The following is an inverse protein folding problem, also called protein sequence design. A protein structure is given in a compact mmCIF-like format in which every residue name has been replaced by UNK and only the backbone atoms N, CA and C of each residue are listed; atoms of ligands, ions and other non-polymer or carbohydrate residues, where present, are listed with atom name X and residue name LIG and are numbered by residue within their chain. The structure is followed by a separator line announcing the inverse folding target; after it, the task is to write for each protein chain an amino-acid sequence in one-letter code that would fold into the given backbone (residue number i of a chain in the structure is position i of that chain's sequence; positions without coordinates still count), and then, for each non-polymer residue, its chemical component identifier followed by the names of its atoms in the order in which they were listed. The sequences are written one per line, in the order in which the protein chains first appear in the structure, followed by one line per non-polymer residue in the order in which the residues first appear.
data_IF_485961276736
#
_entry.id   IF_485961276736
#
_cell.length_a   1.000
_cell.length_b   1.000
_cell.length_c   1.000
_cell.angle_alpha   90.00
_cell.angle_beta   90.00
_cell.angle_gamma   90.00
#
_symmetry.space_group_name_H-M   'P 1'
#
loop_
_entity.id
_entity.type
_entity.pdbx_description
1 polymer ?
#
# COMPACT_ATOMS: atom_id res chain seq x y z
N UNK A 1 26.37 33.31 12.83
CA UNK A 1 24.96 32.63 13.39
C UNK A 1 24.42 31.68 12.28
N UNK A 2 23.68 30.25 12.49
CA UNK A 2 23.70 29.25 11.90
C UNK A 2 21.45 29.40 12.06
N UNK A 3 21.08 29.74 11.02
CA UNK A 3 19.78 28.96 11.05
C UNK A 3 19.61 27.69 11.01
N UNK A 4 18.58 27.52 11.69
CA UNK A 4 18.48 25.81 12.16
C UNK A 4 16.99 25.90 11.78
N UNK A 5 16.70 24.58 11.11
CA UNK A 5 15.32 24.09 10.52
C UNK A 5 14.90 24.00 11.85
N UNK A 6 13.43 24.62 12.73
CA UNK A 6 12.32 24.72 13.59
C UNK A 6 11.86 22.82 13.65
N UNK A 7 12.24 22.53 12.69
CA UNK A 7 11.58 20.23 12.18
C UNK A 7 12.92 19.70 12.08
N UNK A 8 14.25 20.20 11.60
CA UNK A 8 14.62 19.02 12.04
C UNK A 8 16.09 19.30 12.10
N UNK A 9 16.45 20.55 12.50
CA UNK A 9 17.42 21.23 13.38
C UNK A 9 18.80 21.12 12.08
N UNK A 10 18.65 20.73 11.07
CA UNK A 10 18.96 21.17 10.22
C UNK A 10 19.93 22.56 9.26
N UNK A 11 20.79 23.12 9.02
CA UNK A 11 21.31 24.15 7.93
C UNK A 11 20.03 24.27 7.73
N UNK A 12 19.27 25.64 7.59
CA UNK A 12 18.30 26.26 7.16
C UNK A 12 19.01 27.61 5.87
N UNK A 13 18.09 27.96 5.17
CA UNK A 13 18.40 29.66 4.65
C UNK A 13 16.83 29.84 4.12
N UNK A 14 15.90 29.53 4.78
CA UNK A 14 14.50 29.43 4.40
C UNK A 14 13.44 30.09 5.55
N UNK A 15 12.67 30.96 5.49
CA UNK A 15 11.63 31.38 6.49
C UNK A 15 9.95 31.04 5.88
N UNK A 16 9.71 30.26 7.05
CA UNK A 16 8.38 30.18 6.58
C UNK A 16 7.83 31.92 6.22
N UNK A 17 7.12 32.11 5.02
CA UNK A 17 6.01 33.09 5.46
C UNK A 17 4.75 33.28 5.45
N UNK A 18 4.39 32.27 6.85
CA UNK A 18 3.21 32.49 7.64
C UNK A 18 3.95 32.48 9.32
N UNK A 19 4.28 31.35 9.86
CA UNK A 19 4.94 31.37 10.99
C UNK A 19 6.52 32.18 11.20
N UNK A 20 6.72 32.79 10.11
CA UNK A 20 8.21 33.17 10.17
C UNK A 20 9.47 32.69 10.75
N UNK A 21 9.00 31.29 11.26
CA UNK A 21 9.95 30.75 11.66
C UNK A 21 11.03 29.73 10.38
N UNK A 22 12.45 29.41 10.74
CA UNK A 22 13.20 29.16 10.15
C UNK A 22 13.38 27.37 9.35
N UNK A 23 12.92 26.78 8.02
CA UNK A 23 12.20 25.92 7.44
C UNK A 23 13.90 25.80 6.07
N UNK A 24 14.11 24.55 6.21
CA UNK A 24 14.46 23.75 5.18
C UNK A 24 13.94 23.83 4.12
N UNK A 25 14.57 23.70 2.84
CA UNK A 25 13.63 22.98 1.33
C UNK A 25 12.83 22.28 1.36
N UNK A 26 13.21 21.20 1.74
CA UNK A 26 12.98 19.80 2.05
C UNK A 26 11.00 20.27 3.26
N UNK A 27 11.19 21.09 3.73
CA UNK A 27 10.20 21.18 5.13
C UNK A 27 9.51 22.54 4.22
N UNK A 28 9.98 22.78 3.73
CA UNK A 28 9.33 24.19 2.94
C UNK A 28 8.69 23.75 1.48
N UNK A 29 7.01 24.26 1.41
CA UNK A 29 6.41 23.76 0.03
C UNK A 29 6.82 24.86 -0.86
N UNK A 30 7.55 24.28 -2.11
CA UNK A 30 7.82 24.98 -2.95
C UNK A 30 6.44 26.11 -3.51
N UNK A 31 5.29 25.28 -3.88
CA UNK A 31 4.20 26.03 -4.04
C UNK A 31 3.54 27.58 -3.02
N UNK A 32 3.51 27.29 -1.82
CA UNK A 32 3.17 28.06 -0.55
C UNK A 32 4.44 28.92 0.30
N UNK A 33 5.58 28.68 0.02
CA UNK A 33 6.73 29.13 0.42
C UNK A 33 6.19 28.89 2.33
N UNK A 34 5.66 27.83 2.65
CA UNK A 34 5.28 27.39 4.33
C UNK A 34 5.89 26.38 4.69
N UNK A 35 6.09 26.53 5.96
CA UNK A 35 6.97 24.73 6.60
C UNK A 35 5.04 23.79 6.08
N UNK A 36 6.07 22.58 6.97
CA UNK A 36 5.09 21.89 6.60
C UNK A 36 3.51 22.11 7.45
N UNK A 37 3.62 22.37 8.52
CA UNK A 37 2.69 22.36 9.88
C UNK A 37 2.26 23.70 9.32
N UNK A 38 2.49 24.46 8.89
CA UNK A 38 1.38 26.00 8.32
C UNK A 38 0.54 25.73 6.80
N UNK A 39 1.25 24.55 5.92
CA UNK A 39 1.38 24.39 4.82
C UNK A 39 -0.48 23.89 4.68
N UNK A 40 -1.19 24.39 3.90
CA UNK A 40 -2.69 24.30 3.11
C UNK A 40 -2.53 23.44 2.31
N UNK A 41 -1.64 23.26 1.19
CA UNK A 41 -1.58 22.93 -0.04
C UNK A 41 -2.29 21.02 0.53
N UNK A 42 -3.18 20.97 -0.31
CA UNK A 42 -3.99 19.43 -0.60
C UNK A 42 -3.24 18.61 -1.86
N UNK A 43 -1.83 18.69 -1.40
CA UNK A 43 -1.12 18.34 -2.51
C UNK A 43 -0.75 16.92 -1.89
N UNK A 44 -1.71 16.25 -2.00
CA UNK A 44 -1.06 14.37 -1.79
C UNK A 44 0.31 14.11 -2.95
N UNK A 45 1.38 13.59 -2.14
CA UNK A 45 2.39 12.90 -2.73
C UNK A 45 1.84 12.11 -3.79
N UNK A 46 1.50 12.21 -5.19
CA UNK A 46 1.00 11.25 -6.32
C UNK A 46 2.15 10.26 -6.07
N UNK A 47 1.99 9.03 -5.76
CA UNK A 47 2.48 8.05 -5.99
C UNK A 47 3.14 8.16 -7.49
N UNK A 48 4.43 7.92 -7.18
CA UNK A 48 5.27 7.87 -8.59
C UNK A 48 4.50 7.62 -9.72
N UNK A 49 3.47 7.76 -11.14
CA UNK A 49 2.90 7.62 -12.08
C UNK A 49 3.32 6.48 -12.77
N UNK A 50 2.75 5.30 -12.11
CA UNK A 50 3.20 4.09 -12.79
C UNK A 50 2.16 4.23 -14.04
N UNK A 51 3.44 4.32 -14.90
CA UNK A 51 3.45 4.49 -16.56
C UNK A 51 2.32 3.28 -16.77
N UNK A 52 0.61 3.28 -17.14
CA UNK A 52 0.05 2.23 -17.63
C UNK A 52 0.68 1.63 -18.86
N UNK A 53 1.78 1.01 -18.65
CA UNK A 53 1.79 0.22 -19.81
C UNK A 53 0.45 -0.76 -19.93
N UNK A 54 -0.27 -0.78 -21.10
CA UNK A 54 -1.60 -1.17 -21.66
C UNK A 54 -1.34 -2.34 -21.49
N UNK A 55 -2.29 -3.14 -20.89
CA UNK A 55 -2.40 -4.65 -20.62
C UNK A 55 -3.20 -4.76 -21.73
N UNK A 56 -3.09 -5.62 -22.56
CA UNK A 56 -3.73 -5.62 -24.20
C UNK A 56 -3.01 -6.81 -24.71
N UNK A 57 -1.76 -7.67 -24.22
CA UNK A 57 -1.26 -8.50 -25.31
C UNK A 57 -0.98 -9.59 -24.10
N UNK A 58 -1.26 -10.54 -23.32
CA UNK A 58 -0.53 -11.95 -23.61
C UNK A 58 -1.99 -12.73 -22.89
N UNK A 59 -3.26 -12.78 -23.63
CA UNK A 59 -3.73 -14.20 -23.74
C UNK A 59 -3.39 -15.20 -24.37
N UNK A 60 -3.04 -16.26 -23.33
CA UNK A 60 -2.16 -17.75 -24.23
C UNK A 60 -1.07 -17.83 -23.65
N UNK A 61 -1.63 -18.83 -22.80
CA UNK A 61 -0.90 -20.35 -22.09
C UNK A 61 -1.00 -20.33 -21.04
N UNK A 62 -2.65 -21.26 -20.40
CA UNK A 62 -2.47 -22.28 -19.05
C UNK A 62 -1.54 -23.15 -19.60
N UNK A 63 -0.37 -23.35 -18.76
CA UNK A 63 0.15 -24.89 -18.65
C UNK A 63 -0.88 -25.89 -17.79
N UNK A 64 -1.29 -26.86 -18.88
CA UNK A 64 -1.85 -28.18 -18.45
C UNK A 64 -1.91 -28.91 -17.36
N UNK A 65 -2.59 -28.83 -15.63
CA UNK A 65 -1.53 -29.66 -14.93
C UNK A 65 -1.40 -31.21 -14.86
N UNK A 66 -0.50 -31.43 -14.84
CA UNK A 66 0.17 -33.01 -15.24
C UNK A 66 -0.92 -33.90 -14.45
N UNK A 67 -1.42 -34.99 -14.97
CA UNK A 67 -2.23 -36.00 -13.89
C UNK A 67 -1.72 -36.23 -12.78
N UNK A 68 -2.11 -36.04 -11.42
CA UNK A 68 -1.48 -36.46 -9.85
C UNK A 68 -2.07 -37.77 -10.15
N UNK A 69 -0.99 -38.76 -9.74
CA UNK A 69 -1.43 -40.30 -9.39
C UNK A 69 -2.23 -39.75 -8.16
N UNK A 70 -3.53 -40.09 -8.27
CA UNK A 70 -4.16 -40.76 -7.30
C UNK A 70 -3.38 -41.72 -6.02
N UNK A 71 -3.27 -41.68 -5.10
CA UNK A 71 -3.08 -42.59 -4.06
C UNK A 71 -3.82 -43.11 -3.55
N UNK A 72 -4.17 -44.58 -3.99
CA UNK A 72 -5.15 -45.98 -3.76
C UNK A 72 -6.20 -45.40 -3.06
N UNK A 73 -7.27 -45.71 -3.04
CA UNK A 73 -8.31 -45.42 -1.87
C UNK A 73 -8.01 -46.63 -0.73
N UNK A 74 -8.42 -45.92 0.29
CA UNK A 74 -7.74 -46.74 1.90
C UNK A 74 -8.83 -47.42 1.96
N UNK A 75 -8.69 -48.99 2.12
CA UNK A 75 -9.79 -49.86 2.42
C UNK A 75 -10.82 -49.47 3.70
N UNK A 76 -10.15 -49.03 4.64
CA UNK A 76 -10.70 -48.69 5.70
C UNK A 76 -10.84 -46.95 6.15
N UNK A 77 -12.77 -47.10 6.20
CA UNK A 77 -13.13 -46.50 6.46
C UNK A 77 -15.07 -46.52 6.98
N UNK A 78 -15.29 -46.52 8.36
CA UNK A 78 -16.41 -46.99 8.37
C UNK A 78 -17.34 -45.92 8.17
N UNK A 79 -18.37 -46.48 7.34
CA UNK A 79 -19.85 -45.77 7.38
C UNK A 79 -20.38 -45.17 8.32
N UNK A 80 -19.93 -43.63 8.57
CA UNK A 80 -21.56 -43.31 9.42
C UNK A 80 -22.68 -43.19 8.84
N UNK A 81 -23.17 -44.13 9.98
CA UNK A 81 -24.89 -44.78 9.99
C UNK A 81 -25.25 -43.08 9.75
N UNK A 82 -26.45 -43.29 8.86
CA UNK A 82 -27.65 -42.28 9.05
C UNK A 82 -28.22 -42.29 10.21
N UNK A 83 -27.96 -42.30 11.30
CA UNK A 83 -29.40 -41.59 12.47
C UNK A 83 -30.30 -40.52 11.94
N UNK A 84 -31.66 -41.63 11.82
CA UNK A 84 -32.90 -40.39 11.79
C UNK A 84 -32.81 -39.63 12.91
N UNK A 85 -33.02 -38.24 12.56
CA UNK A 85 -33.21 -36.92 13.74
C UNK A 85 -34.65 -37.37 14.58
N UNK A 86 -34.70 -38.08 15.63
CA UNK A 86 -35.91 -37.78 16.52
C UNK A 86 -36.81 -36.67 16.41
N UNK A 87 -36.38 -35.56 15.56
CA UNK A 87 -37.50 -34.38 15.79
C UNK A 87 -37.65 -33.95 13.94
N UNK A 88 -37.59 -34.87 13.83
CA UNK A 88 -39.03 -34.29 12.09
C UNK A 88 -40.36 -34.66 12.88
N UNK A 89 -41.29 -33.30 13.25
CA UNK A 89 -42.22 -32.95 13.45
C UNK A 89 -43.62 -34.29 13.34
#
# INVERSE_FOLDING_TARGET
MTFACSICEERSTQICGYCTKDACDNHLCERCRRCSDCCTCEVRLEEPMMVRTSIAERMGREPEPEPHPHPSPDPDQPEKEDYPDPNAT
#
